data_IF_549986758812
#
_entry.id   IF_549986758812
#
_cell.length_a   1.000
_cell.length_b   1.000
_cell.length_c   1.000
_cell.angle_alpha   90.00
_cell.angle_beta   90.00
_cell.angle_gamma   90.00
#
_symmetry.space_group_name_H-M   'P 1'
#
loop_
_entity.id
_entity.type
_entity.pdbx_description
1 polymer ?
#
# COMPACT_ATOMS: atom_id res chain seq x y z
N UNK A 1 -19.13 15.46 -8.97
CA UNK A 1 -17.98 15.21 -9.21
C UNK A 1 -17.69 13.84 -8.00
N UNK A 2 -16.74 12.80 -7.90
CA UNK A 2 -16.93 12.56 -6.59
C UNK A 2 -15.21 12.08 -6.60
N UNK A 3 -14.75 12.19 -5.13
CA UNK A 3 -13.19 11.68 -5.10
C UNK A 3 -13.61 10.76 -4.50
N UNK A 4 -12.69 9.39 -4.35
CA UNK A 4 -12.31 8.26 -4.40
C UNK A 4 -11.31 7.75 -3.86
N UNK A 5 -10.72 6.57 -2.52
CA UNK A 5 -10.27 6.34 -1.92
C UNK A 5 -10.00 4.94 -2.53
N UNK A 6 -8.87 4.37 -2.53
CA UNK A 6 -8.82 3.01 -2.77
C UNK A 6 -7.68 2.32 -2.03
N UNK A 7 -8.66 1.76 -1.02
CA UNK A 7 -7.37 1.03 0.06
C UNK A 7 -7.27 0.13 0.21
N UNK A 8 -6.70 -0.70 1.04
CA UNK A 8 -6.27 -2.27 1.38
C UNK A 8 -6.56 -2.25 2.89
N UNK A 9 -7.43 -2.96 2.67
CA UNK A 9 -8.47 -3.73 3.92
C UNK A 9 -7.42 -4.97 5.11
N UNK A 10 -6.97 -5.57 4.51
CA UNK A 10 -6.13 -6.51 5.26
C UNK A 10 -4.52 -6.24 5.57
N UNK A 11 -3.60 -6.90 5.42
CA UNK A 11 -2.34 -6.82 5.88
C UNK A 11 -1.40 -6.18 4.48
N UNK A 12 -2.01 -5.77 2.81
CA UNK A 12 -1.83 -5.62 2.03
C UNK A 12 -1.15 -6.16 0.82
N UNK A 13 -1.27 -5.87 -0.54
CA UNK A 13 -0.89 -6.60 -1.45
C UNK A 13 -2.31 -7.44 -1.86
N UNK A 14 -3.24 -6.83 -1.85
CA UNK A 14 -4.58 -7.09 -1.87
C UNK A 14 -4.91 -6.68 -3.88
N UNK A 15 -3.86 -5.97 -4.24
CA UNK A 15 -4.13 -5.71 -5.65
C UNK A 15 -4.00 -3.91 -6.20
N UNK A 16 -4.44 -3.37 -4.97
CA UNK A 16 -5.02 -1.84 -4.94
C UNK A 16 -4.12 -1.78 -6.30
N UNK A 17 -2.88 -1.24 -6.58
CA UNK A 17 -2.65 -0.84 -8.13
C UNK A 17 -3.29 -1.37 -9.27
N UNK A 18 -3.63 -2.42 -9.16
CA UNK A 18 -4.51 -2.78 -10.65
C UNK A 18 -5.78 -2.28 -10.43
N UNK A 19 -6.68 -2.12 -9.54
CA UNK A 19 -7.97 -1.12 -9.29
C UNK A 19 -7.64 0.26 -9.25
N UNK A 20 -6.63 0.35 -8.90
CA UNK A 20 -6.62 2.30 -9.21
C UNK A 20 -6.13 2.37 -10.82
N UNK A 21 -5.52 1.56 -11.56
CA UNK A 21 -5.33 1.89 -12.99
C UNK A 21 -6.59 1.60 -13.72
N UNK A 22 -7.33 0.67 -13.31
CA UNK A 22 -8.66 -0.07 -13.57
C UNK A 22 -9.67 1.38 -13.78
N UNK A 23 -10.07 2.14 -12.54
CA UNK A 23 -10.81 3.21 -12.14
C UNK A 23 -10.42 4.22 -12.33
N UNK A 24 -8.91 5.02 -12.65
CA UNK A 24 -8.11 6.21 -13.09
C UNK A 24 -8.86 6.44 -14.42
N UNK A 25 -9.54 5.76 -15.20
CA UNK A 25 -10.20 6.47 -16.75
C UNK A 25 -11.23 7.25 -16.27
N UNK A 26 -12.15 7.52 -15.18
CA UNK A 26 -12.85 7.82 -14.60
C UNK A 26 -12.51 9.43 -13.93
N UNK A 27 -10.97 9.18 -13.43
CA UNK A 27 -10.56 10.00 -12.83
C UNK A 27 -9.61 11.14 -13.36
N UNK A 28 -9.90 12.56 -13.38
CA UNK A 28 -8.42 13.36 -13.68
C UNK A 28 -7.29 13.64 -12.79
N UNK A 29 -7.35 13.53 -11.58
CA UNK A 29 -6.06 13.03 -10.67
C UNK A 29 -5.75 12.13 -9.99
N UNK A 30 -4.40 11.55 -9.97
CA UNK A 30 -4.23 10.23 -8.79
C UNK A 30 -3.12 10.82 -7.95
N UNK A 31 -3.37 10.74 -6.77
CA UNK A 31 -2.76 11.12 -5.20
C UNK A 31 -2.17 10.23 -4.49
N UNK A 32 -1.01 9.93 -4.16
CA UNK A 32 -0.15 8.51 -3.33
C UNK A 32 -0.59 9.76 -2.23
N UNK A 33 -0.94 9.59 -1.12
CA UNK A 33 -0.98 9.91 0.28
C UNK A 33 -0.41 9.46 1.28
N UNK A 34 0.44 8.78 0.95
CA UNK A 34 1.21 8.54 2.23
C UNK A 34 2.11 6.86 1.39
N UNK A 35 2.72 6.39 3.10
CA UNK A 35 4.14 5.22 2.34
C UNK A 35 5.09 5.92 1.22
N UNK A 36 5.87 4.99 1.20
CA UNK A 36 7.18 5.02 0.73
C UNK A 36 7.50 3.68 -0.25
N UNK A 37 9.14 3.23 -0.86
CA UNK A 37 9.20 2.95 -1.69
C UNK A 37 9.41 1.33 -0.84
N UNK A 38 8.26 0.99 0.33
CA UNK A 38 8.78 -0.23 0.86
C UNK A 38 7.31 -1.37 0.71
N UNK A 39 6.57 -0.87 -0.32
CA UNK A 39 5.66 -1.92 -0.93
C UNK A 39 5.48 -1.79 -2.59
N UNK A 40 5.01 -2.95 -3.57
CA UNK A 40 4.83 -2.53 -4.34
C UNK A 40 3.33 -2.59 -5.60
N UNK A 41 3.07 -1.85 -6.18
CA UNK A 41 2.19 -2.03 -6.59
C UNK A 41 2.39 -2.62 -7.96
N UNK A 42 1.89 -3.42 -8.48
CA UNK A 42 1.77 -4.39 -9.84
C UNK A 42 0.57 -3.53 -10.60
N UNK A 43 1.04 -3.55 -11.55
CA UNK A 43 0.26 -2.95 -12.56
C UNK A 43 0.45 -3.86 -13.71
N UNK A 44 -0.71 -4.68 -14.71
CA UNK A 44 -0.63 -4.94 -16.15
C UNK A 44 -1.30 -4.78 -16.71
N UNK A 45 -0.60 -3.54 -17.83
CA UNK A 45 -1.70 -2.74 -18.76
C UNK A 45 -0.68 -3.37 -20.54
N UNK A 46 -1.26 -2.68 -21.17
CA UNK A 46 -0.69 -2.44 -23.19
C UNK A 46 0.85 -2.22 -22.82
N UNK A 47 1.44 -1.61 -21.82
CA UNK A 47 2.97 -1.22 -22.14
C UNK A 47 3.48 -2.54 -21.31
N UNK A 48 2.61 -3.75 -20.73
CA UNK A 48 3.82 -4.58 -20.02
C UNK A 48 3.24 -4.58 -18.55
N UNK A 49 4.13 -5.69 -18.22
CA UNK A 49 4.04 -5.84 -16.41
C UNK A 49 4.99 -4.81 -15.54
N UNK A 50 4.26 -4.22 -14.80
CA UNK A 50 5.34 -2.92 -13.91
C UNK A 50 5.06 -3.10 -12.71
N UNK A 51 5.99 -2.92 -11.76
CA UNK A 51 5.75 -2.75 -10.13
C UNK A 51 6.41 -1.47 -9.98
N UNK A 52 5.44 -0.77 -9.57
CA UNK A 52 5.41 0.56 -9.44
C UNK A 52 6.14 0.71 -7.41
N UNK A 53 6.37 2.05 -7.17
CA UNK A 53 6.92 1.47 -5.42
C UNK A 53 6.07 3.17 -5.15
N UNK A 54 6.58 3.90 -5.73
CA UNK A 54 6.79 5.09 -5.46
C UNK A 54 5.62 6.65 -6.15
N UNK A 55 5.90 6.54 -7.16
CA UNK A 55 4.75 6.47 -8.61
C UNK A 55 3.31 6.35 -8.22
N UNK A 56 2.36 6.75 -9.13
CA UNK A 56 1.53 6.36 -8.84
C UNK A 56 0.97 5.79 -9.89
N UNK A 57 -0.34 4.76 -9.82
CA UNK A 57 -1.04 4.01 -11.09
C UNK A 57 -1.12 4.77 -12.03
N UNK A 58 -1.74 6.14 -11.91
CA UNK A 58 -2.36 6.78 -12.65
C UNK A 58 -1.09 7.13 -13.83
N UNK A 59 0.18 7.16 -14.12
CA UNK A 59 0.92 7.64 -14.82
C UNK A 59 1.12 6.62 -16.04
N UNK A 60 0.45 5.88 -16.49
CA UNK A 60 0.27 5.01 -17.55
C UNK A 60 -0.98 5.66 -18.49
N UNK A 61 -2.19 7.03 -18.08
CA UNK A 61 -3.14 7.36 -18.69
C UNK A 61 -2.65 8.50 -19.05
N UNK A 62 -2.93 8.88 -20.21
CA UNK A 62 -2.99 10.18 -20.95
C UNK A 62 -4.06 11.51 -19.73
N UNK A 63 -3.59 12.39 -19.88
CA UNK A 63 -4.61 13.75 -19.63
C UNK A 63 -4.93 13.30 -17.91
N UNK A 64 -3.94 12.47 -17.20
CA UNK A 64 -4.36 12.38 -15.99
C UNK A 64 -3.25 13.02 -14.98
N UNK A 65 -3.31 13.65 -14.21
CA UNK A 65 -2.58 14.26 -12.97
C UNK A 65 -2.18 13.52 -12.00
N UNK A 66 -0.62 13.12 -12.15
CA UNK A 66 -0.47 12.42 -10.99
C UNK A 66 0.59 12.98 -9.59
N UNK A 67 0.25 13.18 -8.11
CA UNK A 67 0.50 13.55 -7.40
C UNK A 67 1.18 13.12 -5.87
N UNK A 68 2.62 13.48 -5.93
CA UNK A 68 3.22 12.81 -4.36
C UNK A 68 2.78 13.58 -3.15
N UNK A 69 2.58 13.37 -2.49
CA UNK A 69 1.46 14.21 -1.67
C UNK A 69 2.38 13.79 0.05
N UNK A 70 1.95 15.31 0.58
CA UNK A 70 3.14 15.44 2.23
C UNK A 70 2.67 14.05 3.27
N UNK A 71 2.47 13.40 3.29
CA UNK A 71 2.15 12.25 3.64
C UNK A 71 3.44 11.07 3.03
N UNK A 72 3.90 11.00 2.06
CA UNK A 72 4.78 10.08 1.23
C UNK A 72 6.01 9.95 1.47
N UNK A 73 6.79 9.24 2.30
CA UNK A 73 8.16 9.22 2.23
C UNK A 73 9.09 9.33 0.65
N UNK A 74 9.31 10.54 0.63
CA UNK A 74 10.04 10.56 -0.97
C UNK A 74 11.39 10.04 -1.01
N UNK A 75 11.66 9.49 -1.43
CA UNK A 75 12.87 8.79 -1.83
C UNK A 75 13.45 9.28 -3.34
N UNK A 76 14.18 10.10 -3.11
CA UNK A 76 14.78 11.01 -4.71
C UNK A 76 15.28 9.44 -5.60
N UNK A 77 16.50 9.00 -5.10
CA UNK A 77 16.94 7.99 -5.53
C UNK A 77 16.35 6.98 -6.31
N UNK A 78 15.09 6.63 -5.44
CA UNK A 78 14.69 5.32 -5.59
C UNK A 78 13.30 6.30 -7.06
N UNK A 79 12.63 7.27 -7.03
CA UNK A 79 11.99 8.00 -7.62
C UNK A 79 12.50 8.01 -8.69
N UNK A 80 13.43 8.65 -9.29
CA UNK A 80 14.44 8.55 -10.34
C UNK A 80 14.88 7.76 -11.61
N UNK A 81 15.27 6.55 -10.47
CA UNK A 81 15.02 4.76 -11.23
C UNK A 81 13.94 4.02 -11.63
N UNK A 82 12.94 5.16 -11.01
CA UNK A 82 11.76 4.71 -11.30
C UNK A 82 11.01 5.19 -12.69
N UNK A 83 11.21 6.61 -12.64
CA UNK A 83 11.32 7.60 -13.98
C UNK A 83 11.49 6.80 -14.84
N UNK A 84 13.16 6.56 -14.83
CA UNK A 84 14.00 6.27 -15.79
C UNK A 84 13.74 4.56 -16.33
N UNK A 85 13.08 3.71 -15.59
CA UNK A 85 12.59 2.66 -15.80
C UNK A 85 11.31 3.15 -16.56
N UNK A 86 10.63 3.48 -16.54
CA UNK A 86 9.08 3.61 -17.22
C UNK A 86 9.69 4.51 -18.47
N UNK A 87 10.58 5.39 -18.59
CA UNK A 87 11.16 5.77 -19.65
C UNK A 87 11.68 5.10 -20.95
N UNK A 88 12.15 4.23 -19.89
CA UNK A 88 13.35 3.03 -20.96
C UNK A 88 12.45 2.11 -21.62
N UNK A 89 10.83 1.90 -21.22
CA UNK A 89 9.58 1.12 -21.69
C UNK A 89 8.32 2.03 -22.50
N UNK A 90 8.67 3.32 -22.72
CA UNK A 90 7.98 4.28 -23.72
C UNK A 90 6.87 4.81 -22.84
N UNK A 91 6.60 5.10 -21.20
CA UNK A 91 5.97 5.78 -20.20
C UNK A 91 6.74 6.85 -19.94
N UNK A 92 6.31 7.70 -20.79
CA UNK A 92 6.71 9.12 -19.98
C UNK A 92 6.51 10.14 -18.95
N UNK A 93 7.07 10.33 -18.20
CA UNK A 93 7.01 11.03 -16.22
C UNK A 93 7.76 11.87 -16.67
N UNK A 94 6.97 13.54 -16.82
CA UNK A 94 7.17 14.82 -16.87
C UNK A 94 6.21 15.65 -16.11
N UNK A 95 7.01 17.05 -15.89
CA UNK A 95 6.49 17.89 -14.71
C UNK A 95 5.13 18.28 -15.42
N UNK A 96 4.58 17.86 -16.95
CA UNK A 96 3.05 18.03 -16.99
C UNK A 96 1.94 16.70 -16.56
N UNK A 97 2.74 15.55 -16.12
CA UNK A 97 1.92 14.66 -15.74
C UNK A 97 2.56 13.82 -14.25
N UNK A 98 3.75 14.80 -13.62
CA UNK A 98 3.71 14.77 -11.96
C UNK A 98 3.99 15.95 -11.68
N UNK A 99 3.45 15.80 -9.95
CA UNK A 99 3.65 16.73 -9.52
C UNK A 99 4.01 16.19 -8.27
N UNK A 100 5.42 16.90 -7.78
CA UNK A 100 5.82 16.57 -6.21
C UNK A 100 5.12 17.84 -4.94
N UNK A 101 4.41 17.05 -3.98
CA UNK A 101 4.62 18.96 -2.59
C UNK A 101 5.61 19.42 -2.09
N UNK A 102 5.74 19.94 -2.72
CA UNK A 102 6.82 21.40 -1.84
C UNK A 102 6.77 20.57 -0.50
N UNK A 103 5.70 20.25 0.33
CA UNK A 103 5.87 19.55 1.56
C UNK A 103 6.02 18.12 1.69
N UNK A 104 6.05 17.47 0.77
CA UNK A 104 6.55 16.00 1.14
C UNK A 104 8.46 15.98 2.02
N UNK A 105 8.10 14.95 3.00
CA UNK A 105 10.03 15.26 3.30
C UNK A 105 10.76 14.06 2.90
N UNK A 106 11.48 14.43 2.33
CA UNK A 106 12.84 13.61 2.17
C UNK A 106 12.92 12.26 2.95
N UNK A 107 13.36 11.21 1.85
CA UNK A 107 13.88 10.02 2.66
C UNK A 107 15.32 10.03 2.28
N UNK A 108 16.15 10.50 3.14
CA UNK A 108 17.27 10.54 3.15
C UNK A 108 18.16 9.29 3.51
N UNK A 109 19.74 9.19 2.64
CA UNK A 109 20.40 8.03 2.71
C UNK A 109 20.50 7.03 4.42
N UNK A 110 20.51 7.93 5.23
CA UNK A 110 21.05 7.14 6.64
C UNK A 110 19.73 6.24 7.01
N UNK A 111 18.39 7.18 6.67
CA UNK A 111 16.89 6.00 6.41
C UNK A 111 17.32 4.94 6.47
N UNK A 112 17.64 3.97 5.62
CA UNK A 112 17.98 3.23 5.12
C UNK A 112 18.59 1.76 5.80
N UNK A 113 20.16 3.25 6.24
CA UNK A 113 21.04 2.33 7.15
C UNK A 113 20.40 2.48 8.41
N UNK A 114 19.67 3.77 8.99
CA UNK A 114 19.02 3.13 10.41
C UNK A 114 18.14 1.81 10.21
N UNK A 115 17.28 1.67 9.70
CA UNK A 115 16.40 0.30 9.17
C UNK A 115 17.24 -0.89 8.71
N UNK A 116 18.36 -0.90 8.57
CA UNK A 116 19.04 -2.12 8.28
C UNK A 116 19.65 -2.47 9.76
N UNK A 117 19.89 -1.54 10.42
CA UNK A 117 20.72 -1.47 11.67
C UNK A 117 20.03 -1.97 12.20
N UNK A 118 18.65 -1.40 12.77
CA UNK A 118 17.68 -1.77 13.73
C UNK A 118 17.13 -3.29 13.52
N UNK A 119 16.84 -3.45 12.58
CA UNK A 119 16.29 -4.96 12.13
C UNK A 119 17.72 -6.05 12.30
N UNK A 120 19.14 -5.45 12.18
CA UNK A 120 20.06 -6.59 12.51
C UNK A 120 20.43 -6.22 14.29
N UNK A 121 19.97 -5.43 15.04
CA UNK A 121 19.88 -5.25 16.33
C UNK A 121 18.90 -6.56 16.67
N UNK A 122 18.17 -6.17 16.40
CA UNK A 122 16.98 -7.33 16.93
C UNK A 122 16.72 -8.37 16.45
N UNK A 123 17.92 -8.96 15.93
CA UNK A 123 17.64 -10.35 16.01
C UNK A 123 16.60 -11.05 15.55
N UNK A 124 16.33 -12.21 16.76
CA UNK A 124 14.78 -13.11 16.50
C UNK A 124 14.05 -11.79 16.57
N UNK A 125 13.89 -10.92 17.12
CA UNK A 125 12.82 -9.74 17.43
C UNK A 125 12.30 -8.90 16.06
N UNK A 126 13.04 -9.41 14.78
CA UNK A 126 12.55 -8.76 14.42
C UNK A 126 10.89 -8.09 13.67
N UNK A 127 10.73 -7.18 13.00
CA UNK A 127 9.40 -6.94 12.60
C UNK A 127 9.22 -7.45 11.02
N UNK A 128 10.56 -7.69 10.54
CA UNK A 128 10.21 -8.43 9.09
C UNK A 128 10.28 -6.57 8.28
N UNK A 129 11.20 -5.84 8.75
CA UNK A 129 11.53 -4.53 7.81
C UNK A 129 11.86 -4.77 6.34
N UNK A 130 11.32 -3.95 5.45
CA UNK A 130 11.96 -4.19 4.03
C UNK A 130 13.38 -3.64 3.58
N UNK A 131 13.92 -2.94 4.66
CA UNK A 131 14.99 -1.77 4.32
C UNK A 131 14.81 -0.49 3.75
N UNK A 132 13.77 -0.16 3.65
CA UNK A 132 13.46 1.37 2.90
C UNK A 132 13.24 2.17 3.69
N UNK A 133 13.79 2.33 4.75
CA UNK A 133 14.18 3.30 5.86
C UNK A 133 12.64 4.12 6.24
N UNK A 134 11.79 3.71 6.01
CA UNK A 134 10.47 3.73 6.35
C UNK A 134 10.00 4.53 7.96
N UNK A 135 10.37 3.12 8.89
CA UNK A 135 10.65 3.75 10.25
C UNK A 135 10.97 4.78 10.80
N UNK A 136 12.35 4.86 10.39
CA UNK A 136 13.27 5.98 11.37
C UNK A 136 12.80 7.05 10.38
N UNK A 137 12.62 7.26 9.32
CA UNK A 137 12.38 8.03 8.68
C UNK A 137 10.68 9.33 9.01
N UNK A 138 9.89 8.26 9.43
CA UNK A 138 8.69 8.73 10.33
C UNK A 138 9.03 9.30 11.59
N UNK A 139 9.86 8.31 12.46
CA UNK A 139 10.14 8.68 13.08
C UNK A 139 10.87 10.46 13.05
N UNK A 140 11.90 10.75 12.64
CA UNK A 140 12.37 11.58 12.29
C UNK A 140 11.38 13.10 11.92
N UNK A 141 10.43 12.66 10.81
CA UNK A 141 9.27 13.35 10.26
C UNK A 141 8.94 13.96 11.77
N UNK A 142 8.21 13.54 12.84
CA UNK A 142 7.93 13.47 13.74
C UNK A 142 9.06 14.66 14.56
N UNK A 143 10.16 14.11 14.59
CA UNK A 143 10.92 14.51 15.35
C UNK A 143 11.24 16.23 15.35
N UNK A 144 11.07 16.23 14.19
CA UNK A 144 11.81 17.74 12.97
C UNK A 144 12.85 17.50 12.30
N UNK A 145 13.16 16.37 12.35
CA UNK A 145 14.54 15.73 12.11
C UNK A 145 14.94 15.26 10.15
N UNK A 146 14.28 16.30 9.86
CA UNK A 146 13.91 15.94 8.32
C UNK A 146 13.60 17.02 7.45
N UNK A 147 13.98 17.40 5.71
CA UNK A 147 14.28 18.46 4.70
C UNK A 147 12.56 18.10 4.36
N UNK A 148 12.22 19.11 3.63
CA UNK A 148 10.88 19.38 3.07
C UNK A 148 11.33 19.03 1.09
N UNK A 149 10.54 18.86 0.16
CA UNK A 149 11.19 19.22 -1.14
C UNK A 149 11.21 20.32 -1.75
N UNK A 150 9.97 21.29 -1.13
CA UNK A 150 10.46 22.97 -1.10
C UNK A 150 11.65 22.99 -0.68
N UNK A 151 12.43 22.87 -0.05
CA UNK A 151 14.33 23.38 0.49
C UNK A 151 14.62 23.38 -0.52
N UNK A 152 14.76 22.25 -1.27
CA UNK A 152 15.68 21.89 -2.42
C UNK A 152 15.78 23.01 -3.22
N UNK A 153 14.90 23.45 -3.34
CA UNK A 153 14.61 25.33 -4.16
C UNK A 153 15.48 26.51 -3.24
N UNK A 154 15.78 25.73 -2.16
CA UNK A 154 16.36 27.13 -1.39
C UNK A 154 18.09 26.67 -1.08
N UNK A 155 18.75 26.47 -1.34
CA UNK A 155 20.07 25.32 -1.13
C UNK A 155 20.78 26.15 -0.01
N UNK A 156 20.85 27.38 0.46
CA UNK A 156 21.67 27.56 1.72
C UNK A 156 20.93 27.54 3.01
N UNK A 157 19.37 27.59 2.90
CA UNK A 157 18.54 27.04 4.22
C UNK A 157 18.62 25.54 3.98
N UNK A 158 18.79 24.82 3.52
CA UNK A 158 18.72 23.30 2.76
C UNK A 158 20.04 22.53 3.61
N UNK A 159 21.35 23.36 2.81
CA UNK A 159 22.61 23.06 3.73
C UNK A 159 22.56 23.46 5.29
N UNK A 160 22.21 24.52 5.61
CA UNK A 160 22.06 24.80 7.20
C UNK A 160 21.37 23.72 7.91
N UNK A 161 19.93 23.37 7.48
CA UNK A 161 19.37 22.51 8.15
C UNK A 161 19.71 20.81 7.86
N UNK A 162 20.35 20.59 6.68
CA UNK A 162 21.23 19.11 6.71
C UNK A 162 22.15 19.67 7.96
N UNK A 163 22.91 20.27 7.77
CA UNK A 163 24.46 20.43 8.72
C UNK A 163 23.82 19.55 10.49
N UNK A 164 22.54 20.81 10.79
CA UNK A 164 22.16 20.46 12.13
C UNK A 164 21.32 19.09 12.16
N UNK A 165 20.94 18.34 11.42
CA UNK A 165 20.14 16.99 11.41
C UNK A 165 21.47 15.90 10.97
N UNK A 166 22.31 16.42 10.04
CA UNK A 166 23.51 15.52 10.29
C UNK A 166 24.22 14.90 11.48
N UNK A 167 24.73 16.54 12.73
CA UNK A 167 25.23 16.16 13.28
C UNK A 167 24.49 14.93 14.56
N UNK A 168 23.21 15.50 14.60
CA UNK A 168 22.01 14.27 15.33
C UNK A 168 22.03 13.23 14.86
N UNK A 169 22.19 12.74 13.82
CA UNK A 169 22.05 11.47 13.27
C UNK A 169 23.76 10.82 13.01
N UNK A 170 24.37 11.70 13.26
CA UNK A 170 25.87 10.94 13.35
C UNK A 170 25.96 10.10 14.86
N UNK A 171 25.61 10.99 15.62
CA UNK A 171 25.70 10.70 16.68
C UNK A 171 24.59 9.54 17.05
N UNK A 172 23.37 9.20 16.58
CA UNK A 172 22.74 7.68 16.63
C UNK A 172 23.60 6.44 15.64
N UNK A 173 24.04 6.75 14.60
CA UNK A 173 25.10 5.98 14.10
C UNK A 173 26.08 5.63 14.75
N UNK A 174 27.00 6.32 15.21
CA UNK A 174 27.97 6.29 16.05
C UNK A 174 27.97 5.45 17.31
N UNK A 175 27.22 6.24 18.14
CA UNK A 175 27.26 6.09 19.72
C UNK A 175 25.92 4.83 20.03
N UNK A 176 24.92 4.92 19.51
CA UNK A 176 23.95 3.65 19.29
C UNK A 176 24.25 2.33 18.64
N UNK A 177 24.65 2.37 17.05
CA UNK A 177 25.00 1.75 15.81
C UNK A 177 26.55 1.32 16.27
N UNK A 178 26.79 2.14 16.40
CA UNK A 178 28.74 1.55 15.84
C UNK A 178 29.19 1.62 14.56
N UNK A 179 28.02 2.39 13.96
CA UNK A 179 28.17 2.57 12.67
C UNK A 179 28.91 3.76 12.27
N UNK A 180 29.74 3.96 11.09
CA UNK A 180 30.47 4.94 10.22
C UNK A 180 29.42 6.30 10.11
N UNK A 181 29.88 7.78 9.85
CA UNK A 181 29.37 8.68 10.33
C UNK A 181 28.80 9.00 8.91
N UNK A 182 27.50 9.54 8.43
CA UNK A 182 27.86 10.40 7.00
C UNK A 182 28.10 11.66 7.14
N UNK A 183 29.02 11.77 5.60
CA UNK A 183 29.47 13.29 5.79
C UNK A 183 28.59 14.03 4.71
N UNK A 184 29.04 15.65 5.18
CA UNK A 184 27.93 16.50 4.62
C UNK A 184 28.34 16.76 2.98
N UNK A 185 29.35 15.94 2.84
CA UNK A 185 29.83 16.17 1.10
C UNK A 185 29.34 14.91 0.41
N UNK A 186 29.36 13.87 0.84
CA UNK A 186 28.32 12.01 0.33
C UNK A 186 26.69 12.92 -0.03
N UNK A 187 26.34 13.97 1.34
CA UNK A 187 24.78 13.61 1.63
C UNK A 187 24.32 14.85 0.50
N UNK A 188 25.33 15.93 0.03
CA UNK A 188 25.15 16.90 -0.72
C UNK A 188 25.27 16.12 -2.31
N UNK A 189 26.47 15.46 -2.56
CA UNK A 189 26.87 14.23 -3.56
C UNK A 189 25.16 13.65 -3.63
N UNK A 190 24.63 13.03 -3.04
CA UNK A 190 23.25 12.17 -3.16
C UNK A 190 22.29 13.54 -3.31
N UNK A 191 22.60 14.57 -3.25
CA UNK A 191 21.35 15.72 -3.67
C UNK A 191 21.40 16.46 -4.95
N UNK A 192 22.65 16.65 -4.79
CA UNK A 192 22.60 17.08 -6.18
C UNK A 192 22.62 16.33 -7.34
N UNK A 193 22.67 14.73 -6.89
CA UNK A 193 22.75 13.49 -8.08
C UNK A 193 20.92 13.65 -8.62
N UNK A 194 20.30 13.15 -7.30
CA UNK A 194 18.83 13.17 -7.27
C UNK A 194 17.86 14.12 -7.14
N UNK A 195 18.14 15.15 -5.80
CA UNK A 195 17.31 16.05 -5.57
C UNK A 195 17.38 16.92 -6.82
N UNK A 196 18.53 17.42 -7.65
CA UNK A 196 18.38 18.24 -8.69
C UNK A 196 17.52 17.77 -9.91
N UNK A 197 17.33 16.56 -10.26
CA UNK A 197 16.45 15.97 -10.86
C UNK A 197 15.07 16.07 -10.22
N UNK A 198 14.70 15.97 -9.31
CA UNK A 198 13.17 15.75 -9.34
C UNK A 198 12.79 17.81 -8.81
N UNK A 199 13.36 18.44 -9.01
CA UNK A 199 12.95 20.06 -9.02
C UNK A 199 11.83 20.17 -9.73
N UNK A 200 12.12 20.08 -11.42
CA UNK A 200 10.96 20.71 -12.03
C UNK A 200 9.85 20.36 -11.69
N UNK A 201 9.40 18.91 -10.69
CA UNK A 201 8.44 18.29 -10.55
C UNK A 201 7.81 18.93 -9.15
N UNK A 202 8.52 19.78 -8.44
CA UNK A 202 8.17 20.53 -6.91
C UNK A 202 7.13 21.61 -7.09
N UNK A 203 6.09 21.59 -6.55
CA UNK A 203 4.64 22.46 -6.60
C UNK A 203 3.99 22.91 -5.29
N UNK A 204 3.40 23.76 -5.12
CA UNK A 204 2.46 23.37 -4.18
C UNK A 204 1.01 22.52 -4.75
N UNK A 205 1.06 21.42 -4.54
CA UNK A 205 0.14 21.08 -4.75
C UNK A 205 -0.95 20.89 -4.13
N UNK A 206 -0.91 21.41 -2.42
CA UNK A 206 -2.13 21.70 -2.28
C UNK A 206 -3.18 22.94 -2.87
N UNK A 207 -2.64 24.11 -3.17
CA UNK A 207 -3.40 24.68 -4.11
C UNK A 207 -3.65 24.52 -5.29
N UNK A 208 -3.21 23.54 -5.80
CA UNK A 208 -3.31 22.42 -7.02
C UNK A 208 -4.70 22.06 -7.04
N UNK A 209 -4.49 21.17 -5.72
CA UNK A 209 -6.09 20.59 -5.70
C UNK A 209 -7.36 21.02 -5.24
N UNK A 210 -7.12 22.23 -4.52
CA UNK A 210 -8.15 23.45 -4.07
C UNK A 210 -8.66 23.80 -5.42
N UNK A 211 -7.92 24.67 -6.52
CA UNK A 211 -8.03 24.65 -8.02
C UNK A 211 -9.48 23.52 -8.43
N UNK A 212 -8.38 22.66 -8.23
CA UNK A 212 -8.90 20.96 -9.21
C UNK A 212 -10.32 20.92 -8.96
N UNK A 213 -10.76 21.09 -7.20
CA UNK A 213 -11.76 20.66 -6.89
C UNK A 213 -13.16 21.90 -7.27
N UNK A 214 -12.31 23.13 -7.09
CA UNK A 214 -12.78 24.26 -7.74
C UNK A 214 -13.48 23.99 -9.13
N UNK A 215 -12.95 23.96 -9.95
CA UNK A 215 -12.95 23.65 -11.20
C UNK A 215 -13.79 22.51 -11.72
N UNK A 216 -14.01 21.45 -10.59
CA UNK A 216 -15.21 20.35 -10.24
C UNK A 216 -14.02 19.01 -11.33
N UNK A 217 -12.59 19.15 -10.87
CA UNK A 217 -12.07 18.00 -11.22
C UNK A 217 -11.62 16.58 -10.02
N UNK A 218 -12.10 15.64 -10.84
CA UNK A 218 -12.20 13.99 -10.07
C UNK A 218 -10.96 13.69 -9.30
N UNK A 219 -10.67 13.53 -7.86
CA UNK A 219 -9.54 12.83 -7.66
C UNK A 219 -9.93 11.70 -6.75
N UNK A 220 -8.61 10.37 -7.49
CA UNK A 220 -8.54 9.42 -6.84
C UNK A 220 -7.18 9.27 -5.98
N UNK A 221 -7.80 9.14 -4.52
CA UNK A 221 -6.70 8.87 -3.36
C UNK A 221 -6.16 7.49 -3.68
N UNK A 222 -4.88 7.24 -3.46
CA UNK A 222 -4.05 5.71 -3.51
C UNK A 222 -3.81 5.45 -2.87
N UNK A 223 -3.76 4.52 -1.94
CA UNK A 223 -3.06 3.98 -0.37
C UNK A 223 -2.11 2.98 -0.86
N UNK A 224 -1.33 3.32 0.03
CA UNK A 224 -0.07 1.81 0.04
C UNK A 224 -0.28 0.29 1.67
N UNK A 225 -0.09 -0.33 1.15
CA UNK A 225 -0.23 -1.38 2.22
C UNK A 225 -1.80 -1.68 2.61
N UNK A 226 -2.11 -2.26 3.79
CA UNK A 226 -4.19 -2.04 4.24
C UNK A 226 -4.05 -2.06 5.68
N UNK A 227 -5.51 -1.54 6.28
CA UNK A 227 -5.72 -1.10 7.33
C UNK A 227 -4.86 -1.62 8.70
N UNK A 228 -4.78 -3.40 8.45
CA UNK A 228 -4.31 -3.89 9.44
C UNK A 228 -2.52 -3.77 9.91
N UNK A 229 -2.04 -3.05 8.39
CA UNK A 229 -0.73 -2.16 8.66
C UNK A 229 -0.46 -0.97 9.42
N UNK A 230 -1.91 -0.57 9.23
CA UNK A 230 -1.74 0.64 9.88
C UNK A 230 -1.31 1.24 11.21
N UNK A 231 0.09 2.23 11.50
CA UNK A 231 0.30 2.95 12.84
C UNK A 231 -0.53 2.72 14.17
N UNK A 232 -1.85 3.19 13.83
CA UNK A 232 -2.52 3.52 15.16
C UNK A 232 -3.35 2.77 15.17
N UNK A 233 -4.22 1.20 14.47
CA UNK A 233 -5.14 0.77 14.58
C UNK A 233 -4.72 -0.75 14.05
N UNK A 234 -3.49 -0.80 12.90
CA UNK A 234 -2.95 -2.02 12.84
C UNK A 234 -2.75 -2.98 13.70
N UNK A 235 -2.00 -4.47 13.62
CA UNK A 235 -1.68 -5.46 14.12
C UNK A 235 -0.27 -4.82 15.06
N UNK A 236 0.03 -3.68 16.05
CA UNK A 236 1.06 -3.16 16.49
C UNK A 236 1.74 -4.32 17.14
N UNK A 237 3.74 -4.42 17.17
CA UNK A 237 4.33 -3.50 16.99
C UNK A 237 4.50 -3.85 15.23
N UNK A 238 3.40 -4.87 14.34
CA UNK A 238 3.95 -5.40 13.19
C UNK A 238 3.06 -4.83 12.42
N UNK A 239 3.61 -3.02 11.87
CA UNK A 239 2.82 -2.09 11.40
C UNK A 239 3.29 -1.31 10.44
N UNK A 240 3.23 -0.68 9.30
CA UNK A 240 3.95 0.21 8.78
C UNK A 240 4.48 1.78 9.45
N UNK A 241 5.36 2.75 9.49
CA UNK A 241 5.21 3.71 10.05
C UNK A 241 4.11 4.75 9.95
N UNK A 242 3.01 4.39 8.88
CA UNK A 242 2.41 5.55 8.46
C UNK A 242 0.80 5.40 8.76
N UNK A 243 0.37 6.22 8.52
CA UNK A 243 -1.31 6.08 8.51
C UNK A 243 -2.14 5.41 7.26
N UNK A 244 -2.56 4.07 7.18
CA UNK A 244 -3.06 3.71 5.51
C UNK A 244 -4.62 3.90 5.16
N UNK A 245 -5.02 4.51 6.70
CA UNK A 245 -6.59 4.24 6.22
C UNK A 245 -6.64 5.88 5.26
N UNK A 246 -8.12 5.87 4.83
CA UNK A 246 -8.78 6.47 3.81
C UNK A 246 -8.76 7.55 4.65
N UNK A 247 -9.30 8.03 5.94
CA UNK A 247 -9.54 9.55 6.75
C UNK A 247 -8.33 9.80 6.38
N UNK A 248 -6.70 9.34 6.52
CA UNK A 248 -5.73 10.09 6.35
C UNK A 248 -5.53 10.73 4.77
N UNK A 249 -6.48 10.29 4.06
CA UNK A 249 -5.81 11.03 2.84
C UNK A 249 -6.47 12.31 2.75
N UNK A 250 -7.19 13.03 2.68
CA UNK A 250 -6.80 14.85 2.70
C UNK A 250 -5.97 14.88 3.51
N UNK A 251 -5.34 14.68 4.36
CA UNK A 251 -4.06 15.34 5.38
C UNK A 251 -2.84 14.77 4.42
N UNK A 252 -2.69 13.15 4.16
CA UNK A 252 -1.71 13.09 3.75
C UNK A 252 -1.33 13.65 2.24
N UNK A 253 -2.51 13.78 1.54
CA UNK A 253 -2.37 14.72 -0.40
C UNK A 253 -2.33 16.09 -0.26
N UNK A 254 -1.84 16.64 1.09
CA UNK A 254 -1.93 18.05 1.43
C UNK A 254 -2.93 18.88 0.97
N UNK A 255 -4.27 17.93 0.98
CA UNK A 255 -5.47 18.92 0.73
C UNK A 255 -6.89 18.50 1.68
N UNK A 256 -6.25 19.26 3.16
CA UNK A 256 -7.22 18.95 4.30
C UNK A 256 -8.78 18.78 4.11
N UNK A 257 -9.17 19.74 3.20
CA UNK A 257 -10.36 20.21 3.14
C UNK A 257 -11.19 18.85 1.78
N UNK A 258 -10.54 17.91 1.46
CA UNK A 258 -10.81 17.07 0.57
C UNK A 258 -11.86 16.40 1.10
N UNK A 259 -13.13 16.22 0.70
CA UNK A 259 -14.15 14.95 0.70
C UNK A 259 -13.55 14.01 0.08
N UNK A 260 -13.84 12.70 0.37
CA UNK A 260 -14.21 11.49 0.50
C UNK A 260 -15.34 10.77 -0.14
N UNK A 261 -15.73 11.15 -1.01
CA UNK A 261 -17.08 10.18 -1.75
C UNK A 261 -17.68 8.82 -1.91
N UNK A 262 -16.38 8.13 -2.32
CA UNK A 262 -16.29 6.94 -2.21
C UNK A 262 -14.70 6.10 -1.58
N UNK A 263 -15.16 5.06 -0.90
CA UNK A 263 -14.02 4.68 -0.58
C UNK A 263 -13.92 2.59 -0.64
N UNK A 264 -13.12 2.68 -2.15
CA UNK A 264 -13.40 1.59 -2.24
C UNK A 264 -12.07 0.54 -2.03
N UNK A 265 -12.80 -0.52 -0.70
CA UNK A 265 -11.75 -1.46 -0.41
C UNK A 265 -11.43 -2.51 -1.03
N UNK A 266 -9.87 -3.00 -1.14
CA UNK A 266 -9.57 -3.95 -1.68
C UNK A 266 -9.19 -5.18 -0.94
N UNK A 267 -9.77 -6.53 -1.48
CA UNK A 267 -9.35 -7.85 -0.39
C UNK A 267 -9.38 -8.82 -1.65
N UNK A 268 -8.88 -10.21 -1.15
CA UNK A 268 -8.62 -10.72 -1.82
C UNK A 268 -9.78 -12.08 -1.53
N UNK A 269 -9.75 -12.88 -2.32
CA UNK A 269 -10.94 -13.71 -2.19
C UNK A 269 -10.25 -15.06 -0.82
N UNK A 270 -9.02 -14.82 -0.53
CA UNK A 270 -8.37 -15.12 0.74
C UNK A 270 -7.03 -14.61 0.96
N UNK A 271 -6.84 -15.02 2.23
CA UNK A 271 -6.00 -14.08 3.23
C UNK A 271 -4.48 -14.10 2.98
N UNK A 272 -3.93 -13.04 2.10
CA UNK A 272 -1.87 -13.16 2.38
C UNK A 272 -1.40 -12.11 3.39
N UNK A 273 -0.22 -12.40 4.14
CA UNK A 273 -0.03 -11.48 4.57
C UNK A 273 1.70 -11.39 4.59
N UNK A 274 2.46 -9.98 4.61
CA UNK A 274 3.81 -9.81 4.46
C UNK A 274 4.51 -9.42 5.48
N UNK A 275 5.95 -9.94 6.01
CA UNK A 275 6.16 -9.45 7.20
C UNK A 275 5.68 -10.33 8.26
N UNK A 276 6.45 -9.88 9.70
CA UNK A 276 6.02 -10.60 10.85
C UNK A 276 4.57 -10.67 11.66
N UNK A 277 4.10 -10.82 12.49
CA UNK A 277 3.00 -10.70 13.28
C UNK A 277 2.13 -11.61 13.35
N UNK A 278 1.30 -11.70 13.88
CA UNK A 278 -0.47 -12.57 14.32
C UNK A 278 -0.95 -12.97 12.81
N UNK A 279 -0.85 -13.91 12.70
CA UNK A 279 -1.70 -13.88 11.19
C UNK A 279 -2.72 -15.43 11.65
N UNK A 280 -4.02 -15.29 11.96
CA UNK A 280 -4.43 -16.14 12.86
C UNK A 280 -5.14 -17.69 11.70
N UNK A 281 -5.19 -17.19 10.78
CA UNK A 281 -6.00 -18.14 10.06
C UNK A 281 -4.66 -18.50 8.93
N UNK A 282 -3.37 -18.24 9.19
CA UNK A 282 -2.25 -19.23 8.70
C UNK A 282 -2.34 -20.56 8.48
N UNK A 283 -2.11 -20.61 7.24
CA UNK A 283 -1.73 -21.91 5.92
C UNK A 283 -0.39 -22.83 6.54
N UNK A 284 -0.09 -23.88 6.68
CA UNK A 284 1.08 -24.59 6.83
C UNK A 284 1.07 -25.67 5.52
N UNK A 285 2.76 -25.89 5.56
CA UNK A 285 2.72 -27.38 4.47
C UNK A 285 2.32 -27.04 3.08
N UNK A 286 1.41 -28.17 3.07
CA UNK A 286 1.47 -28.65 1.58
C UNK A 286 0.18 -27.66 0.71
N UNK A 287 -1.02 -27.44 1.72
CA UNK A 287 -1.77 -26.24 0.91
C UNK A 287 -1.65 -24.88 1.35
N UNK A 288 -0.92 -24.68 1.89
CA UNK A 288 -0.43 -23.79 1.77
C UNK A 288 0.72 -22.96 0.55
N UNK A 289 1.41 -24.18 0.28
CA UNK A 289 2.28 -24.10 -1.21
C UNK A 289 1.15 -24.66 -2.34
N UNK A 290 0.08 -24.94 -2.03
CA UNK A 290 -0.75 -25.14 -3.44
C UNK A 290 -1.52 -23.34 -3.74
N UNK A 291 -1.69 -22.73 -2.42
CA UNK A 291 -2.53 -21.92 -2.48
C UNK A 291 -1.42 -20.57 -3.21
N UNK A 292 -0.17 -20.49 -2.80
CA UNK A 292 0.85 -19.85 -3.32
C UNK A 292 0.91 -20.04 -4.61
N UNK A 293 1.50 -20.82 -5.28
CA UNK A 293 1.27 -21.45 -6.69
C UNK A 293 0.37 -21.01 -7.69
N UNK A 294 -0.66 -21.46 -6.88
CA UNK A 294 -2.21 -20.86 -7.64
C UNK A 294 -2.45 -18.97 -8.14
N UNK A 295 -1.93 -19.01 -6.77
CA UNK A 295 -2.21 -17.46 -6.72
C UNK A 295 -0.32 -16.31 -6.93
N UNK A 296 0.67 -17.31 -6.89
CA UNK A 296 1.69 -16.23 -7.55
C UNK A 296 2.15 -15.42 -6.22
N UNK A 297 1.73 -16.28 -5.17
CA UNK A 297 2.12 -15.70 -3.65
C UNK A 297 3.42 -15.59 -3.35
N UNK A 298 4.34 -14.38 -3.82
CA UNK A 298 5.45 -14.34 -4.09
C UNK A 298 5.86 -13.06 -4.02
N UNK A 299 7.08 -12.56 -3.24
CA UNK A 299 7.44 -11.44 -2.97
C UNK A 299 8.15 -10.73 -4.44
N UNK A 300 7.63 -9.75 -4.70
CA UNK A 300 8.01 -9.07 -6.51
C UNK A 300 9.47 -8.96 -6.58
N UNK A 301 10.02 -8.44 -5.11
CA UNK A 301 11.54 -7.81 -5.21
C UNK A 301 12.41 -9.26 -5.03
N UNK A 302 12.02 -9.90 -4.24
CA UNK A 302 12.60 -10.81 -3.05
C UNK A 302 12.53 -12.08 -3.18
N UNK A 303 10.96 -12.52 -3.91
CA UNK A 303 11.05 -14.18 -4.52
C UNK A 303 10.31 -14.77 -3.10
N UNK A 304 10.36 -13.99 -1.74
CA UNK A 304 10.08 -14.42 -0.60
C UNK A 304 8.79 -15.12 -0.44
N UNK A 305 7.99 -16.41 -0.04
CA UNK A 305 6.80 -16.62 -0.01
C UNK A 305 6.28 -15.68 0.82
N UNK A 306 4.66 -15.57 0.37
CA UNK A 306 3.69 -14.71 1.17
C UNK A 306 3.25 -15.95 1.93
N UNK A 307 2.75 -15.76 3.51
CA UNK A 307 1.85 -16.25 4.41
C UNK A 307 0.41 -16.57 3.70
N UNK A 308 0.08 -17.73 3.60
CA UNK A 308 -1.44 -17.03 2.87
C UNK A 308 -2.38 -18.20 4.03
N UNK A 309 -3.54 -18.26 3.82
CA UNK A 309 -4.51 -18.49 4.25
C UNK A 309 -5.93 -18.28 3.75
N UNK A 310 -7.27 -18.76 4.62
CA UNK A 310 -8.23 -18.83 4.01
C UNK A 310 -8.88 -17.23 4.13
N UNK A 311 -10.08 -16.62 3.44
CA UNK A 311 -10.09 -16.04 3.62
C UNK A 311 -10.97 -15.12 5.28
N UNK A 312 -10.33 -14.45 5.92
CA UNK A 312 -10.73 -14.00 7.50
C UNK A 312 -11.82 -12.53 7.64
N UNK A 313 -12.99 -13.59 7.86
CA UNK A 313 -14.17 -12.54 7.86
C UNK A 313 -13.92 -11.36 8.90
N UNK A 314 -13.08 -12.29 10.05
CA UNK A 314 -13.01 -10.92 11.38
C UNK A 314 -12.01 -10.16 10.66
N UNK A 315 -11.22 -10.43 10.44
CA UNK A 315 -9.80 -9.47 9.92
C UNK A 315 -10.40 -8.37 9.08
N UNK A 316 -11.02 -8.81 8.14
CA UNK A 316 -11.66 -8.33 7.00
C UNK A 316 -12.32 -7.17 7.69
N UNK A 317 -13.92 -7.69 7.89
CA UNK A 317 -14.89 -6.85 8.96
C UNK A 317 -13.97 -5.89 9.80
N UNK A 318 -13.30 -6.29 10.56
CA UNK A 318 -12.24 -5.06 11.34
C UNK A 318 -11.92 -3.93 10.16
N UNK A 319 -11.45 -4.35 9.28
CA UNK A 319 -11.20 -3.51 7.84
C UNK A 319 -11.34 -2.65 7.46
N UNK A 320 -12.66 -3.32 6.78
CA UNK A 320 -13.65 -2.67 6.21
C UNK A 320 -14.10 -1.31 7.24
N UNK A 321 -14.36 -1.58 7.97
CA UNK A 321 -14.76 -0.65 8.96
C UNK A 321 -13.85 0.42 9.76
N UNK A 322 -12.54 0.52 9.80
CA UNK A 322 -11.51 1.37 9.70
C UNK A 322 -11.64 2.07 8.76
N UNK A 323 -11.83 1.08 7.62
CA UNK A 323 -11.50 2.15 6.10
C UNK A 323 -12.86 3.11 5.77
N UNK A 324 -13.59 2.73 6.81
CA UNK A 324 -15.63 3.44 6.39
C UNK A 324 -15.86 2.53 5.17
N UNK A 325 -15.30 1.63 4.36
CA UNK A 325 -15.51 1.12 3.01
C UNK A 325 -16.63 1.29 2.63
N UNK A 326 -17.51 1.92 1.09
CA UNK A 326 -17.96 1.97 0.58
C UNK A 326 -18.90 1.06 -0.30
N UNK A 327 -17.56 0.52 -0.66
CA UNK A 327 -17.59 -0.52 -1.62
C UNK A 327 -16.52 -1.34 -1.72
N UNK A 328 -16.62 -2.73 -2.07
CA UNK A 328 -15.21 -3.19 -2.09
C UNK A 328 -14.87 -3.91 -3.36
N UNK A 329 -13.70 -4.49 -3.87
CA UNK A 329 -13.36 -4.73 -4.31
C UNK A 329 -12.58 -6.40 -4.10
N UNK A 330 -13.18 -7.41 -4.63
CA UNK A 330 -13.19 -8.84 -4.19
C UNK A 330 -11.68 -9.30 -5.53
N UNK A 331 -10.49 -9.06 -5.19
CA UNK A 331 -9.66 -9.76 -6.21
C UNK A 331 -9.49 -11.24 -6.10
N UNK A 332 -8.76 -11.70 -7.24
CA UNK A 332 -7.93 -13.36 -7.47
C UNK A 332 -9.44 -14.21 -6.84
N UNK A 333 -10.24 -14.22 -7.66
CA UNK A 333 -11.14 -14.79 -7.16
C UNK A 333 -10.62 -16.05 -7.95
N UNK A 334 -10.77 -16.29 -8.97
CA UNK A 334 -10.30 -17.13 -9.99
C UNK A 334 -9.54 -18.31 -9.52
N UNK A 335 -8.12 -17.68 -8.44
CA UNK A 335 -6.74 -18.68 -7.91
C UNK A 335 -8.00 -19.61 -7.24
N UNK A 336 -8.87 -19.68 -6.53
CA UNK A 336 -9.40 -20.92 -5.56
C UNK A 336 -10.31 -21.45 -6.79
N UNK A 337 -10.31 -21.91 -8.16
CA UNK A 337 -11.50 -22.62 -8.92
C UNK A 337 -10.85 -23.95 -8.96
N UNK A 338 -9.75 -24.45 -7.92
CA UNK A 338 -8.76 -25.68 -7.93
C UNK A 338 -9.95 -26.31 -6.94
N UNK A 339 -10.08 -25.37 -5.81
CA UNK A 339 -10.61 -26.19 -4.81
C UNK A 339 -12.03 -27.05 -4.94
N UNK A 340 -12.07 -27.87 -3.96
CA UNK A 340 -13.83 -28.66 -4.36
C UNK A 340 -14.45 -27.84 -2.58
N UNK A 341 -13.59 -27.38 -1.94
CA UNK A 341 -14.34 -26.48 -0.15
C UNK A 341 -13.66 -25.61 -0.31
N UNK A 342 -14.44 -24.54 -0.17
CA UNK A 342 -13.78 -23.36 -0.07
C UNK A 342 -13.91 -22.63 1.86
N UNK A 343 -12.70 -23.17 2.43
CA UNK A 343 -12.72 -22.32 3.54
C UNK A 343 -12.81 -21.32 3.97
N UNK A 344 -13.53 -20.59 4.68
CA UNK A 344 -13.58 -19.13 5.51
C UNK A 344 -13.71 -19.25 6.69
N UNK A 345 -12.73 -18.51 7.41
CA UNK A 345 -12.63 -17.64 8.98
C UNK A 345 -14.09 -16.90 9.16
N UNK A 346 -15.01 -17.69 9.94
CA UNK A 346 -16.48 -16.71 10.65
C UNK A 346 -15.78 -16.49 11.61
N UNK A 347 -15.35 -16.92 12.86
CA UNK A 347 -15.12 -16.01 14.25
C UNK A 347 -13.69 -16.72 14.50
N UNK A 348 -13.14 -15.94 15.69
CA UNK A 348 -11.64 -16.18 16.46
C UNK A 348 -12.71 -17.08 18.13
N UNK A 349 -11.68 -18.11 18.18
CA UNK A 349 -11.50 -18.69 19.87
C UNK A 349 -10.94 -18.24 20.30
N UNK A 350 -11.13 -17.58 21.49
CA UNK A 350 -9.86 -17.09 22.40
C UNK A 350 -10.55 -17.22 23.70
N UNK A 351 -9.96 -18.06 24.45
CA UNK A 351 -10.34 -18.43 26.21
C UNK A 351 -11.82 -19.36 25.85
N UNK A 352 -11.95 -20.27 24.81
CA UNK A 352 -13.09 -20.92 24.44
C UNK A 352 -14.40 -20.17 24.17
N UNK A 353 -14.60 -18.81 24.02
CA UNK A 353 -15.53 -18.22 23.28
C UNK A 353 -15.24 -17.87 22.27
N UNK A 354 -16.17 -17.99 21.24
CA UNK A 354 -16.05 -17.34 19.90
C UNK A 354 -16.35 -15.90 19.91
N UNK A 355 -15.53 -15.34 19.31
CA UNK A 355 -16.15 -13.60 18.69
C UNK A 355 -15.80 -13.37 17.54
N UNK A 356 -16.69 -12.43 16.89
CA UNK A 356 -16.65 -12.14 15.21
C UNK A 356 -15.66 -10.87 15.51
N UNK A 357 -15.25 -9.79 16.89
CA UNK A 357 -14.51 -8.88 17.37
C UNK A 357 -13.40 -8.93 16.93
N UNK A 358 -12.52 -8.40 15.99
CA UNK A 358 -11.02 -8.41 16.14
C UNK A 358 -10.52 -8.33 17.35
N UNK A 359 -10.15 -8.68 18.18
CA UNK A 359 -9.35 -8.68 19.40
C UNK A 359 -7.79 -7.86 19.19
N UNK A 360 -7.92 -6.90 20.54
CA UNK A 360 -6.19 -6.21 20.49
C UNK A 360 -5.12 -6.93 19.92
N UNK A 361 -3.70 -6.47 19.82
CA UNK A 361 -3.15 -7.16 19.21
C UNK A 361 -2.85 -8.34 20.19
N UNK A 362 -1.97 -7.90 21.43
CA UNK A 362 -1.61 -8.91 22.37
C UNK A 362 -2.76 -10.15 22.49
N UNK A 363 -3.97 -10.19 22.46
CA UNK A 363 -4.33 -11.81 22.62
C UNK A 363 -5.07 -12.47 21.00
N UNK A 364 -4.26 -11.74 19.58
CA UNK A 364 -4.41 -12.25 18.52
C UNK A 364 -3.51 -13.42 18.36
N UNK A 365 -2.18 -13.34 19.65
CA UNK A 365 -1.58 -15.23 19.54
C UNK A 365 -2.21 -15.68 20.00
N UNK A 366 -2.94 -15.75 20.92
CA UNK A 366 -3.85 -17.23 21.31
C UNK A 366 -5.45 -17.41 21.19
N UNK A 367 -5.24 -16.63 19.51
CA UNK A 367 -6.60 -16.82 19.04
C UNK A 367 -6.83 -17.95 18.33
N UNK A 368 -7.93 -18.69 17.87
CA UNK A 368 -7.71 -20.07 17.29
C UNK A 368 -9.04 -19.13 15.59
N UNK A 369 -8.71 -19.56 14.75
CA UNK A 369 -10.02 -19.43 14.01
C UNK A 369 -10.77 -20.28 13.95
N UNK A 370 -11.49 -20.07 13.78
CA UNK A 370 -13.17 -20.75 13.33
C UNK A 370 -13.49 -20.99 12.06
N UNK A 371 -13.95 -22.03 11.63
CA UNK A 371 -13.35 -22.08 9.82
C UNK A 371 -14.98 -22.93 9.56
N UNK A 372 -15.83 -22.10 8.70
CA UNK A 372 -16.56 -22.97 7.98
C UNK A 372 -16.47 -23.13 6.07
N UNK A 373 -16.97 -24.19 5.95
CA UNK A 373 -16.56 -24.51 4.22
C UNK A 373 -17.90 -24.36 3.77
N UNK A 374 -17.45 -23.76 2.58
CA UNK A 374 -18.88 -23.64 1.36
C UNK A 374 -17.79 -24.55 0.34
N UNK A 375 -18.88 -24.84 -0.51
CA UNK A 375 -18.60 -25.53 -1.74
C UNK A 375 -18.15 -24.88 -2.83
N UNK A 376 -16.87 -25.46 -3.78
CA UNK A 376 -16.41 -24.73 -4.61
C UNK A 376 -17.22 -24.91 -5.80
N UNK A 377 -16.58 -24.31 -7.13
CA UNK A 377 -17.41 -24.32 -8.41
C UNK A 377 -16.44 -24.70 -8.95
N UNK A 378 -15.22 -25.82 -9.22
CA UNK A 378 -14.18 -26.65 -9.46
C UNK A 378 -14.25 -26.13 -10.80
N UNK A 379 -14.70 -25.29 -11.75
CA UNK A 379 -14.28 -24.87 -12.90
C UNK A 379 -13.19 -23.31 -13.17
N UNK A 380 -12.76 -23.40 -14.18
CA UNK A 380 -12.19 -22.05 -14.46
C UNK A 380 -13.10 -21.05 -14.89
N UNK A 381 -12.66 -19.76 -14.21
CA UNK A 381 -13.77 -18.94 -14.15
C UNK A 381 -13.00 -17.42 -14.73
N UNK A 382 -11.77 -17.56 -15.01
CA UNK A 382 -11.12 -16.53 -16.27
C UNK A 382 -11.41 -15.56 -16.81
N UNK A 383 -12.09 -16.39 -18.00
CA UNK A 383 -13.27 -16.05 -19.19
C UNK A 383 -14.11 -15.27 -18.61
N UNK A 384 -14.79 -15.53 -17.89
CA UNK A 384 -16.28 -14.39 -17.09
C UNK A 384 -15.78 -13.09 -16.91
N UNK A 385 -16.71 -12.38 -17.50
CA UNK A 385 -16.95 -11.27 -17.63
C UNK A 385 -18.35 -10.03 -17.28
N UNK A 386 -19.20 -11.29 -16.73
CA UNK A 386 -20.26 -10.68 -15.97
C UNK A 386 -20.93 -11.68 -15.16
N UNK A 387 -21.68 -11.20 -13.91
CA UNK A 387 -21.63 -11.71 -13.16
C UNK A 387 -23.17 -12.46 -12.94
N UNK A 388 -23.70 -12.98 -14.40
CA UNK A 388 -25.07 -13.95 -14.21
C UNK A 388 -24.29 -14.80 -14.89
N UNK A 389 -22.54 -15.29 -15.41
CA UNK A 389 -22.10 -15.68 -16.16
C UNK A 389 -21.28 -16.51 -14.90
N UNK A 390 -20.94 -16.02 -13.75
CA UNK A 390 -20.10 -16.84 -12.48
C UNK A 390 -21.30 -18.50 -12.18
N UNK A 391 -20.04 -18.89 -11.91
CA UNK A 391 -20.60 -20.39 -11.21
C UNK A 391 -21.69 -19.94 -10.01
N UNK A 392 -22.64 -20.89 -9.43
CA UNK A 392 -23.83 -20.67 -9.18
C UNK A 392 -22.75 -20.66 -7.17
N UNK A 393 -22.01 -21.66 -7.40
CA UNK A 393 -21.20 -21.78 -5.68
C UNK A 393 -20.23 -20.37 -5.32
N UNK A 394 -19.74 -19.99 -7.07
CA UNK A 394 -18.87 -18.68 -6.56
C UNK A 394 -19.24 -17.14 -6.55
N UNK A 395 -20.75 -17.35 -6.73
CA UNK A 395 -22.20 -16.38 -6.67
C UNK A 395 -21.77 -16.24 -4.84
N UNK A 396 -22.47 -17.55 -4.47
CA UNK A 396 -22.42 -17.85 -3.16
C UNK A 396 -21.51 -17.47 -1.85
N UNK A 397 -20.41 -17.88 -2.74
CA UNK A 397 -18.96 -17.03 -1.99
C UNK A 397 -18.48 -15.59 -1.66
N UNK A 398 -18.70 -15.03 -2.88
CA UNK A 398 -19.02 -13.95 -3.15
C UNK A 398 -19.89 -12.97 -1.52
N UNK A 399 -21.21 -13.74 -2.15
CA UNK A 399 -22.49 -13.53 -1.24
C UNK A 399 -22.05 -13.42 -0.17
N UNK A 400 -21.17 -14.70 0.54
CA UNK A 400 -21.06 -14.97 2.02
C UNK A 400 -20.26 -13.81 2.36
N UNK A 401 -19.22 -13.85 1.47
CA UNK A 401 -17.97 -12.90 2.27
C UNK A 401 -18.53 -11.40 2.45
N UNK A 402 -19.24 -10.76 1.40
CA UNK A 402 -20.43 -10.03 1.57
C UNK A 402 -20.98 -9.58 2.57
N UNK A 403 -21.55 -10.23 2.95
CA UNK A 403 -22.40 -10.25 4.57
C UNK A 403 -21.88 -10.66 5.64
N UNK A 404 -21.07 -11.52 5.46
CA UNK A 404 -20.06 -11.30 6.52
C UNK A 404 -19.29 -10.24 7.18
N UNK A 405 -18.84 -9.78 5.81
CA UNK A 405 -17.86 -8.46 6.01
C UNK A 405 -18.98 -6.86 6.35
N UNK A 406 -20.43 -6.97 6.09
CA UNK A 406 -21.15 -5.93 5.83
C UNK A 406 -21.07 -4.49 5.08
N UNK A 407 -20.28 -5.14 4.04
CA UNK A 407 -20.07 -4.18 2.71
C UNK A 407 -20.21 -4.72 1.27
N UNK A 408 -20.79 -3.62 0.26
CA UNK A 408 -20.74 -4.77 -1.09
C UNK A 408 -20.17 -4.53 -1.42
N UNK A 409 -19.93 -5.97 -1.93
CA UNK A 409 -18.57 -6.48 -3.03
C UNK A 409 -19.23 -5.69 -4.43
N UNK A 410 -18.28 -4.31 -4.83
CA UNK A 410 -18.95 -3.76 -5.98
C UNK A 410 -18.19 -4.45 -7.39
N UNK A 411 -17.16 -4.78 -7.21
CA UNK A 411 -15.79 -5.23 -8.06
C UNK A 411 -15.15 -6.92 -7.49
N UNK A 412 -15.59 -7.74 -8.76
CA UNK A 412 -15.01 -9.08 -8.95
C UNK A 412 -13.86 -9.28 -9.78
N UNK A 413 -12.97 -9.66 -9.50
CA UNK A 413 -11.65 -9.57 -10.31
C UNK A 413 -11.83 -11.35 -10.47
N UNK A 414 -11.71 -11.74 -11.51
CA UNK A 414 -11.49 -13.45 -12.14
C UNK A 414 -9.93 -13.41 -12.84
N UNK A 415 -9.09 -12.75 -12.88
CA UNK A 415 -8.04 -12.45 -13.77
C UNK A 415 -7.14 -11.37 -13.22
N UNK A 416 -5.61 -11.32 -14.02
CA UNK A 416 -5.13 -10.46 -13.46
C UNK A 416 -5.34 -9.46 -14.60
N UNK A 417 -5.92 -9.46 -15.62
CA UNK A 417 -6.01 -8.10 -16.87
C UNK A 417 -7.32 -7.17 -16.52
N UNK A 418 -7.32 -6.14 -17.63
CA UNK A 418 -8.44 -5.06 -17.31
C UNK A 418 -9.68 -5.39 -17.32
N UNK A 419 -9.84 -6.22 -18.01
CA UNK A 419 -11.46 -6.63 -18.51
C UNK A 419 -11.64 -7.88 -17.72
N UNK A 420 -11.04 -8.37 -17.35
CA UNK A 420 -11.03 -9.32 -15.99
C UNK A 420 -11.40 -8.75 -14.56
N UNK A 421 -12.62 -8.14 -15.12
CA UNK A 421 -13.66 -7.18 -13.21
C UNK A 421 -15.15 -7.10 -13.71
N UNK A 422 -15.24 -7.77 -13.02
CA UNK A 422 -17.17 -7.72 -13.06
C UNK A 422 -17.31 -6.60 -12.03
N UNK A 423 -18.28 -5.75 -12.99
CA UNK A 423 -19.31 -4.90 -11.76
C UNK A 423 -20.39 -5.39 -11.42
N UNK A 424 -20.68 -5.04 -10.71
CA UNK A 424 -22.03 -5.61 -9.43
C UNK A 424 -22.90 -4.41 -9.76
#
# INVERSE_FOLDING_TARGET
MSNCAIVGINWGDEGKGRMVDLLTEDYDIVVRYQGGGNAGHTVVNDFGKFALHLLPSGVFRKGVMNILGNGVALDCENLCKEIDDLASRGVSVTPENLMISDRVSLLLPWHRTLDALEEERLKNKKYGSTKQGIAPFYSDKYQKKTVMAGDLLHPEYLSAQLADILEWKNLTLEKVYGAEACTMDELMAWINEYGERIKPYIRDTGAYLCEAQTEGRSILFEAQLGALRDLDFGIYPYTTSSNTLAAYAPIGSGFPGARIDEVVGVVKAYSTCVGEGPFVCEWLGEEAEKLRRAGFEYGAKTGRPRRVGPVDLVATGYGVRLQSATAIALTKLDVLSYMQRLPVCTAYEIDGKLTQQFPFPSALNAAKPHIEYLDGWGCDISAVRTWDELPENAKKYVEFIEAGIGCRIKYVSVGAERDACIVR
#
